data_IF_466953440381
#
_entry.id   IF_466953440381
#
_cell.length_a   1.000
_cell.length_b   1.000
_cell.length_c   1.000
_cell.angle_alpha   90.00
_cell.angle_beta   90.00
_cell.angle_gamma   90.00
#
_symmetry.space_group_name_H-M   'P 1'
#
loop_
_entity.id
_entity.type
_entity.pdbx_description
1 polymer ?
#
# COMPACT_ATOMS: atom_id res chain seq x y z
N UNK A 1 -5.97 -13.56 5.72
CA UNK A 1 -6.80 -13.26 4.47
C UNK A 1 -6.21 -13.27 2.83
N UNK A 2 -6.14 -14.31 2.15
CA UNK A 2 -5.56 -13.43 0.85
C UNK A 2 -6.72 -12.71 0.21
N UNK A 3 -6.03 -12.36 -1.18
CA UNK A 3 -7.13 -11.50 -2.28
C UNK A 3 -8.51 -11.89 -2.69
N UNK A 4 -8.41 -13.41 -2.59
CA UNK A 4 -9.38 -14.36 -2.74
C UNK A 4 -10.47 -14.19 -1.92
N UNK A 5 -10.03 -14.47 -0.48
CA UNK A 5 -10.91 -14.09 0.85
C UNK A 5 -11.74 -13.36 0.92
N UNK A 6 -10.61 -11.73 0.37
CA UNK A 6 -11.24 -10.74 0.49
C UNK A 6 -11.95 -10.52 -0.40
N UNK A 7 -12.07 -10.70 -1.92
CA UNK A 7 -13.24 -10.47 -2.69
C UNK A 7 -14.27 -11.35 -2.34
N UNK A 8 -13.99 -12.43 -1.78
CA UNK A 8 -15.07 -12.64 -1.50
C UNK A 8 -16.34 -12.14 -0.27
N UNK A 9 -15.43 -11.53 0.33
CA UNK A 9 -16.40 -10.68 1.98
C UNK A 9 -16.65 -9.54 1.30
N UNK A 10 -15.96 -8.92 0.02
CA UNK A 10 -16.47 -7.70 -0.90
C UNK A 10 -17.89 -8.11 -1.17
N UNK A 11 -17.96 -9.20 -1.63
CA UNK A 11 -19.27 -9.65 -2.64
C UNK A 11 -20.32 -9.89 -1.66
N UNK A 12 -19.96 -10.61 -0.44
CA UNK A 12 -20.98 -10.60 0.46
C UNK A 12 -21.57 -9.25 1.09
N UNK A 13 -20.68 -8.15 1.65
CA UNK A 13 -21.14 -7.02 2.20
C UNK A 13 -21.64 -5.77 1.32
N UNK A 14 -20.93 -5.93 -0.09
CA UNK A 14 -21.31 -4.93 -1.01
C UNK A 14 -22.81 -5.70 -1.67
N UNK A 15 -22.99 -6.67 -1.33
CA UNK A 15 -24.07 -7.28 -2.64
C UNK A 15 -24.02 -7.52 -3.75
N UNK A 16 -22.18 -7.63 -4.62
CA UNK A 16 -22.21 -7.88 -5.55
C UNK A 16 -21.66 -9.54 -5.64
N UNK A 17 -21.92 -10.15 -6.80
CA UNK A 17 -21.45 -10.82 -7.56
C UNK A 17 -20.11 -10.99 -7.18
N UNK A 18 -19.19 -12.57 -6.96
CA UNK A 18 -17.71 -12.69 -6.86
C UNK A 18 -17.23 -11.59 -8.02
N UNK A 19 -17.83 -12.10 -9.62
CA UNK A 19 -17.06 -11.23 -10.20
C UNK A 19 -17.05 -10.10 -10.68
N UNK A 20 -18.29 -9.35 -10.49
CA UNK A 20 -18.24 -8.06 -9.92
C UNK A 20 -17.27 -7.63 -8.49
N UNK A 21 -17.36 -8.11 -7.65
CA UNK A 21 -16.39 -8.01 -6.51
C UNK A 21 -14.89 -7.90 -6.91
N UNK A 22 -14.86 -8.90 -8.01
CA UNK A 22 -12.95 -9.38 -7.93
C UNK A 22 -12.63 -8.08 -9.14
N UNK A 23 -13.86 -7.72 -9.79
CA UNK A 23 -13.45 -6.46 -10.38
C UNK A 23 -13.07 -5.21 -10.00
N UNK A 24 -14.03 -4.93 -8.58
CA UNK A 24 -13.82 -3.96 -7.92
C UNK A 24 -12.73 -3.80 -7.32
N UNK A 25 -12.08 -5.11 -6.44
CA UNK A 25 -11.39 -5.19 -5.71
C UNK A 25 -10.07 -4.74 -6.62
N UNK A 26 -9.71 -5.46 -8.09
CA UNK A 26 -8.82 -4.98 -8.89
C UNK A 26 -8.82 -3.68 -9.63
N UNK A 27 -9.76 -3.20 -9.54
CA UNK A 27 -10.19 -1.56 -10.05
C UNK A 27 -9.57 -0.61 -8.71
N UNK A 28 -9.61 -1.15 -7.24
CA UNK A 28 -9.64 -0.38 -6.41
C UNK A 28 -7.41 -0.16 -6.56
N UNK A 29 -7.12 -1.58 -6.64
CA UNK A 29 -5.69 -2.22 -6.32
C UNK A 29 -5.01 -1.14 -7.61
N UNK A 30 -5.71 -1.20 -8.60
CA UNK A 30 -4.94 -0.65 -9.89
C UNK A 30 -5.07 1.09 -9.70
N UNK A 31 -5.63 1.49 -9.39
CA UNK A 31 -6.14 2.93 -9.23
C UNK A 31 -5.52 3.27 -7.92
N UNK A 32 -4.41 2.64 -6.70
CA UNK A 32 -4.01 3.12 -6.02
C UNK A 32 -2.68 2.88 -6.41
N UNK A 33 -1.90 1.73 -7.18
CA UNK A 33 -0.68 1.75 -7.77
C UNK A 33 -0.49 2.39 -8.96
N UNK A 34 -1.51 2.93 -9.41
CA UNK A 34 -1.31 4.09 -10.67
C UNK A 34 -0.64 5.34 -10.12
N UNK A 35 -1.78 5.44 -9.24
CA UNK A 35 -1.01 6.63 -8.23
C UNK A 35 -0.17 7.09 -7.38
N UNK A 36 0.13 6.26 -7.29
CA UNK A 36 1.95 6.09 -6.33
C UNK A 36 2.59 6.04 -6.91
N UNK A 37 2.48 5.27 -8.44
CA UNK A 37 3.55 5.09 -9.64
C UNK A 37 3.80 6.43 -10.00
N UNK A 38 3.12 7.47 -10.05
CA UNK A 38 2.73 8.86 -10.36
C UNK A 38 3.59 9.74 -9.31
N UNK A 39 3.72 9.28 -7.98
CA UNK A 39 3.84 10.19 -7.05
C UNK A 39 2.66 10.72 -6.26
N UNK A 40 1.89 10.19 -6.72
CA UNK A 40 0.11 11.17 -5.87
C UNK A 40 -0.20 10.20 -4.42
N UNK A 41 -0.73 10.58 -3.89
CA UNK A 41 -1.45 10.44 -2.57
C UNK A 41 -2.41 9.68 -2.60
N UNK A 42 -3.04 8.56 -1.82
CA UNK A 42 -4.39 8.43 -1.59
C UNK A 42 -4.77 8.54 -0.63
N UNK A 43 -5.64 9.21 0.05
CA UNK A 43 -5.97 8.98 1.41
C UNK A 43 -7.64 8.69 1.11
N UNK A 44 -7.82 7.95 2.28
CA UNK A 44 -9.20 7.52 2.64
C UNK A 44 -9.39 7.59 3.47
N UNK A 45 -10.55 8.85 3.85
CA UNK A 45 -10.75 9.33 5.46
C UNK A 45 -11.35 7.97 6.35
N UNK A 46 -10.61 8.18 7.46
CA UNK A 46 -10.74 7.01 8.79
C UNK A 46 -9.84 5.91 8.93
N UNK A 47 -8.97 5.52 7.15
CA UNK A 47 -8.75 4.20 7.09
C UNK A 47 -7.25 4.65 7.20
N UNK A 48 -6.84 5.64 6.05
CA UNK A 48 -5.21 5.63 5.96
C UNK A 48 -5.16 6.61 4.82
N UNK A 49 -3.86 6.35 4.45
CA UNK A 49 -3.07 7.08 3.32
C UNK A 49 -2.03 5.71 2.93
N UNK A 50 -2.27 5.83 1.55
CA UNK A 50 -1.27 5.65 0.55
C UNK A 50 -0.06 6.66 0.03
N UNK A 51 0.99 6.33 0.18
CA UNK A 51 1.29 7.49 0.07
C UNK A 51 3.18 6.68 -0.46
N UNK A 52 4.03 7.87 -1.34
CA UNK A 52 5.58 7.13 -1.75
C UNK A 52 6.31 7.93 -0.68
N UNK A 53 7.64 7.20 -0.31
CA UNK A 53 8.46 7.77 0.55
C UNK A 53 9.65 7.47 -0.30
N UNK A 54 10.64 8.80 -0.68
CA UNK A 54 11.55 8.94 -1.56
C UNK A 54 12.85 9.05 -0.72
N UNK A 55 13.59 7.84 -0.79
CA UNK A 55 15.17 7.34 0.09
C UNK A 55 16.01 8.03 -1.49
N UNK A 56 16.70 9.26 -0.50
CA UNK A 56 17.66 10.09 -1.34
C UNK A 56 19.07 8.89 -1.54
N UNK A 57 19.70 9.39 -2.39
CA UNK A 57 21.09 8.42 -2.27
C UNK A 57 22.12 8.75 -1.52
N UNK A 58 22.34 7.77 -0.95
CA UNK A 58 23.84 7.97 0.61
C UNK A 58 24.68 6.72 0.08
N UNK A 59 26.00 7.32 0.71
CA UNK A 59 26.41 6.42 1.05
C UNK A 59 26.97 5.16 1.78
N UNK A 60 27.31 4.35 1.49
CA UNK A 60 27.04 2.61 2.15
C UNK A 60 28.28 2.32 2.20
N UNK A 61 28.30 0.60 2.84
CA UNK A 61 29.56 0.25 2.95
C UNK A 61 29.08 -1.22 2.35
N UNK A 62 30.33 -1.94 1.50
CA UNK A 62 29.58 -3.28 1.19
C UNK A 62 29.98 -4.27 1.98
N UNK A 63 29.36 -4.95 2.78
CA UNK A 63 29.45 -5.83 3.98
C UNK A 63 30.51 -6.65 3.91
N UNK A 64 30.74 -6.91 2.59
CA UNK A 64 31.98 -8.18 2.27
C UNK A 64 33.31 -7.52 2.10
N UNK A 65 33.32 -6.38 1.29
CA UNK A 65 34.59 -5.98 1.13
C UNK A 65 34.95 -4.95 2.04
N UNK A 66 34.00 -4.11 2.53
CA UNK A 66 34.45 -2.91 3.66
C UNK A 66 34.04 -1.87 2.44
N UNK A 67 34.25 -1.99 1.22
CA UNK A 67 34.41 -0.19 0.28
C UNK A 67 33.39 0.18 0.29
N UNK A 68 33.71 1.30 0.30
CA UNK A 68 32.48 2.40 -0.02
C UNK A 68 31.71 2.53 -0.62
N UNK A 69 30.25 2.03 -1.15
CA UNK A 69 29.29 2.16 -2.49
C UNK A 69 28.09 3.36 -1.99
N UNK A 70 27.42 3.48 -3.28
CA UNK A 70 26.90 4.64 -3.12
C UNK A 70 25.56 3.65 -3.25
N UNK A 71 24.59 4.10 -2.14
CA UNK A 71 23.08 3.34 -2.54
C UNK A 71 22.79 4.36 -3.68
N UNK A 72 21.86 3.80 -4.41
CA UNK A 72 20.77 4.87 -5.28
C UNK A 72 19.55 5.04 -4.37
N UNK A 73 18.97 6.01 -4.84
CA UNK A 73 17.66 6.83 -4.32
C UNK A 73 16.78 5.90 -4.92
N UNK A 74 15.87 5.61 -4.07
CA UNK A 74 14.76 4.83 -4.38
C UNK A 74 13.27 5.32 -3.99
N UNK A 75 12.17 5.12 -4.72
CA UNK A 75 10.90 5.17 -4.19
C UNK A 75 10.05 4.17 -3.34
N UNK A 76 9.86 4.29 -2.44
CA UNK A 76 9.01 3.14 -1.59
C UNK A 76 7.69 3.51 -1.28
N UNK A 77 6.47 2.17 -2.04
CA UNK A 77 5.27 2.79 -1.39
C UNK A 77 5.05 2.55 0.24
N UNK A 78 4.16 3.27 0.71
CA UNK A 78 4.33 3.33 2.30
C UNK A 78 2.77 3.54 2.52
N UNK A 79 2.22 2.90 3.66
CA UNK A 79 0.98 3.11 4.02
C UNK A 79 0.95 3.67 5.59
N UNK A 80 0.03 5.48 5.73
CA UNK A 80 -0.46 5.25 7.51
C UNK A 80 -1.22 5.25 7.41
N UNK A 81 -1.86 4.27 8.63
CA UNK A 81 -3.00 4.12 9.53
C UNK A 81 -3.89 5.38 9.90
N UNK A 82 -4.89 5.64 9.49
CA UNK A 82 -6.03 6.62 9.80
C UNK A 82 -6.05 6.42 11.25
N UNK A 83 -6.48 7.33 12.26
CA UNK A 83 -6.98 6.88 13.81
C UNK A 83 -8.12 5.96 13.90
N UNK A 84 -9.46 5.94 13.33
CA UNK A 84 -10.41 4.94 12.70
C UNK A 84 -9.45 3.38 13.00
N UNK A 85 -8.87 2.89 11.83
CA UNK A 85 -8.13 1.93 11.66
C UNK A 85 -7.37 1.35 12.85
N UNK A 86 -6.71 2.35 13.09
CA UNK A 86 -5.65 2.42 14.21
C UNK A 86 -6.67 1.64 15.51
N UNK A 87 -7.61 2.17 15.69
CA UNK A 87 -8.91 1.94 16.84
C UNK A 87 -9.46 0.97 16.59
N UNK A 88 -10.08 0.25 15.04
CA UNK A 88 -10.13 -0.62 14.94
C UNK A 88 -9.16 -2.12 15.35
N UNK A 89 -7.94 -1.58 15.15
CA UNK A 89 -7.36 -2.62 15.53
C UNK A 89 -6.50 -2.90 16.66
N UNK A 90 -6.33 -1.83 17.49
CA UNK A 90 -6.51 -1.85 19.17
C UNK A 90 -7.22 -2.91 19.61
N UNK A 91 -8.52 -2.66 19.57
CA UNK A 91 -9.39 -3.52 19.46
C UNK A 91 -10.26 -2.35 20.99
N UNK A 92 -9.59 -1.77 21.52
CA UNK A 92 -10.69 -1.18 22.65
C UNK A 92 -10.12 -1.80 23.88
#
# INVERSE_FOLDING_TARGET
MTKSELVDQVANRAALTKQDAAKAVDAVLDVVEDALSRGSEVTVAGFGKFHVSNRGARPGVNPRTGERIQIAASRVPRFTAGSGLKNAVKGR
#
